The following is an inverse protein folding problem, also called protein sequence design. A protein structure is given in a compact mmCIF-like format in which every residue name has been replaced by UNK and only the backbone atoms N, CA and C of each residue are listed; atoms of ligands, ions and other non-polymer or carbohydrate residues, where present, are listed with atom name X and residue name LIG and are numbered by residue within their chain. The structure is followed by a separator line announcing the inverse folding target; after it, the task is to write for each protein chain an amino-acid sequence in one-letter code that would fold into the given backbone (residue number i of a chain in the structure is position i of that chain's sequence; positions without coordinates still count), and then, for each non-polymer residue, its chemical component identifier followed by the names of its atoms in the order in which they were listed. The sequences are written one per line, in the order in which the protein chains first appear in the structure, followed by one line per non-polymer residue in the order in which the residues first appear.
data_IF_429940727294
#
_entry.id   IF_429940727294
#
_cell.length_a   1.000
_cell.length_b   1.000
_cell.length_c   1.000
_cell.angle_alpha   90.00
_cell.angle_beta   90.00
_cell.angle_gamma   90.00
#
_symmetry.space_group_name_H-M   'P 1'
#
loop_
_entity.id
_entity.type
_entity.pdbx_description
1 polymer ?
#
# COMPACT_ATOMS: atom_id res chain seq x y z
N UNK A 1 1.48 33.65 36.64
CA UNK A 1 2.29 32.69 35.67
C UNK A 1 3.25 32.04 35.78
N UNK A 2 3.19 31.01 36.40
CA UNK A 2 3.85 29.61 36.63
C UNK A 2 5.30 29.43 35.44
N UNK A 3 6.21 29.37 35.62
CA UNK A 3 7.40 28.65 34.56
C UNK A 3 6.82 27.81 34.19
N UNK A 4 7.16 27.34 32.71
CA UNK A 4 7.30 25.79 32.00
C UNK A 4 8.78 25.00 32.43
N UNK A 5 8.78 23.91 33.21
CA UNK A 5 9.92 22.97 33.33
C UNK A 5 10.19 21.68 32.40
N UNK A 6 11.79 22.46 31.89
CA UNK A 6 12.31 21.70 30.85
C UNK A 6 12.08 20.01 31.22
N UNK A 7 11.56 19.21 30.04
CA UNK A 7 11.18 17.58 30.16
C UNK A 7 12.64 17.10 29.92
N UNK A 8 13.67 18.21 29.38
CA UNK A 8 15.29 17.36 28.63
C UNK A 8 14.95 17.56 27.35
N UNK A 9 15.69 17.31 26.43
CA UNK A 9 15.79 16.92 24.95
C UNK A 9 14.72 16.17 24.60
N UNK A 10 14.40 16.52 23.23
CA UNK A 10 13.45 15.59 22.48
C UNK A 10 13.40 14.32 22.26
N UNK A 11 13.16 13.35 22.53
CA UNK A 11 13.49 11.91 22.10
C UNK A 11 12.96 11.82 20.21
N UNK A 12 13.69 11.48 19.64
CA UNK A 12 13.75 10.83 18.43
C UNK A 12 12.80 9.93 17.76
N UNK A 13 11.74 10.22 17.65
CA UNK A 13 10.77 8.85 17.16
C UNK A 13 11.23 8.00 15.57
N UNK A 14 11.87 6.72 15.02
CA UNK A 14 12.03 6.54 14.18
C UNK A 14 10.49 7.09 13.40
N UNK A 15 11.07 7.18 12.21
CA UNK A 15 10.22 7.48 10.46
C UNK A 15 9.53 6.24 10.54
N UNK A 16 8.31 6.08 10.12
CA UNK A 16 7.53 4.78 9.68
C UNK A 16 7.92 4.28 8.61
N UNK A 17 8.09 2.82 8.81
CA UNK A 17 9.37 2.36 7.35
C UNK A 17 8.00 2.46 6.27
N UNK A 18 9.05 2.60 5.47
CA UNK A 18 7.95 3.02 3.74
C UNK A 18 7.81 1.60 3.70
N UNK A 19 6.74 0.97 2.96
CA UNK A 19 6.39 -0.27 2.66
C UNK A 19 6.09 -0.12 1.33
N UNK A 20 7.18 -0.88 0.14
CA UNK A 20 7.01 -0.48 -1.11
C UNK A 20 5.71 -0.52 -1.52
N UNK A 21 5.00 -0.04 -2.77
CA UNK A 21 3.62 -0.17 -2.99
C UNK A 21 3.35 -1.66 -3.72
N UNK A 22 2.30 -2.49 -3.04
CA UNK A 22 1.98 -3.64 -3.66
C UNK A 22 1.55 -3.48 -5.03
N UNK A 23 2.17 -4.27 -5.82
CA UNK A 23 1.66 -4.36 -6.91
C UNK A 23 0.71 -5.39 -7.44
N UNK A 24 0.24 -5.16 -8.51
CA UNK A 24 -0.90 -5.76 -9.33
C UNK A 24 -0.09 -6.62 -10.95
N UNK A 25 -0.53 -7.31 -11.11
CA UNK A 25 -0.15 -8.44 -11.42
C UNK A 25 -1.15 -8.82 -12.58
N UNK A 26 -1.18 -8.90 -13.78
CA UNK A 26 -1.85 -9.92 -15.42
C UNK A 26 -1.60 -11.08 -15.17
N UNK A 27 -2.42 -12.06 -15.69
CA UNK A 27 -2.34 -13.72 -15.91
C UNK A 27 -0.72 -13.69 -16.45
N UNK A 28 -0.20 -13.10 -16.93
CA UNK A 28 1.04 -12.90 -17.48
C UNK A 28 2.15 -13.32 -16.64
N UNK A 29 1.66 -12.45 -15.50
CA UNK A 29 2.97 -11.97 -14.69
C UNK A 29 3.61 -10.75 -15.19
N UNK A 30 2.71 -9.64 -15.43
CA UNK A 30 3.43 -8.16 -15.88
C UNK A 30 2.57 -7.07 -14.89
N UNK A 31 3.03 -6.25 -14.82
CA UNK A 31 2.32 -5.21 -13.62
C UNK A 31 1.15 -4.55 -14.64
N UNK A 32 0.59 -4.45 -13.95
CA UNK A 32 -1.19 -3.85 -14.30
C UNK A 32 -0.89 -2.32 -14.08
N UNK A 33 -0.59 -1.38 -15.27
CA UNK A 33 -0.41 -0.01 -14.39
C UNK A 33 -2.21 0.33 -14.26
N UNK A 34 -2.44 1.41 -13.28
CA UNK A 34 -3.41 2.11 -12.73
C UNK A 34 -4.18 1.02 -11.93
N UNK A 35 -3.97 0.07 -11.88
CA UNK A 35 -4.37 -1.22 -11.23
C UNK A 35 -3.35 -1.20 -9.86
N UNK A 36 -4.41 -0.89 -8.86
CA UNK A 36 -3.80 -1.32 -7.26
C UNK A 36 -4.53 -2.17 -6.02
N UNK A 37 -4.14 -2.75 -4.80
CA UNK A 37 -4.91 -3.86 -4.04
C UNK A 37 -6.35 -2.74 -3.49
N UNK A 38 -7.03 -3.36 -3.78
CA UNK A 38 -8.04 -3.11 -2.63
C UNK A 38 -9.05 -3.53 -2.01
N UNK A 39 -8.21 -4.74 -1.71
CA UNK A 39 -8.76 -5.83 -0.13
C UNK A 39 -8.30 -6.70 -0.46
N UNK A 40 -8.73 -7.81 0.50
CA UNK A 40 -8.41 -9.47 0.16
C UNK A 40 -9.16 -9.85 -1.25
N UNK A 41 -8.06 -10.23 -1.93
CA UNK A 41 -8.47 -11.19 -3.11
C UNK A 41 -9.01 -10.11 -4.44
N UNK A 42 -9.26 -8.77 -3.96
CA UNK A 42 -9.52 -7.55 -4.88
C UNK A 42 -8.84 -6.87 -5.42
N UNK A 43 -8.43 -6.02 -6.17
CA UNK A 43 -8.14 -4.88 -6.91
C UNK A 43 -9.04 -4.03 -7.54
N UNK A 44 -8.63 -2.50 -7.70
CA UNK A 44 -9.26 -1.51 -7.90
C UNK A 44 -8.64 -1.12 -9.30
N UNK A 45 -9.29 -0.92 -10.46
CA UNK A 45 -8.62 -0.46 -11.48
C UNK A 45 -9.02 0.83 -11.83
N UNK A 46 -7.90 2.03 -12.05
CA UNK A 46 -8.40 3.27 -11.70
C UNK A 46 -8.73 3.93 -13.24
N UNK A 47 -8.50 3.47 -13.96
CA UNK A 47 -8.56 3.60 -15.57
C UNK A 47 -10.13 3.38 -16.00
N UNK A 48 -10.95 2.54 -15.11
CA UNK A 48 -11.84 2.40 -15.69
C UNK A 48 -13.55 2.36 -14.45
N UNK A 49 -12.83 2.69 -13.25
CA UNK A 49 -13.55 3.00 -11.72
C UNK A 49 -14.09 0.97 -11.45
N UNK A 50 -13.11 0.16 -11.87
CA UNK A 50 -13.69 -1.22 -11.76
C UNK A 50 -13.06 -1.83 -10.62
N UNK A 51 -13.81 -2.79 -10.42
CA UNK A 51 -13.12 -3.92 -9.49
C UNK A 51 -13.10 -5.25 -9.90
N UNK A 52 -11.38 -5.45 -9.41
CA UNK A 52 -11.17 -7.20 -10.07
C UNK A 52 -11.04 -7.92 -8.93
N UNK A 53 -11.37 -9.42 -9.45
CA UNK A 53 -11.02 -10.43 -8.76
C UNK A 53 -9.67 -10.47 -8.34
N UNK A 54 -8.73 -10.91 -7.55
CA UNK A 54 -7.21 -11.51 -7.91
C UNK A 54 -7.06 -12.54 -6.86
N UNK A 55 -5.46 -13.22 -6.57
CA UNK A 55 -5.08 -13.64 -5.77
C UNK A 55 -3.58 -13.11 -5.52
N UNK A 56 -3.38 -13.31 -3.80
CA UNK A 56 -2.14 -13.11 -3.62
C UNK A 56 -1.12 -13.49 -4.46
N UNK A 57 -0.22 -12.82 -4.87
CA UNK A 57 1.34 -13.11 -5.82
C UNK A 57 2.71 -12.38 -5.52
N UNK A 58 3.66 -13.53 -4.64
CA UNK A 58 4.72 -12.51 -4.61
C UNK A 58 5.11 -11.52 -3.91
N UNK A 59 5.16 -10.08 -4.42
CA UNK A 59 5.12 -9.29 -3.29
C UNK A 59 3.71 -7.85 -3.52
N UNK A 60 2.94 -8.90 -4.27
CA UNK A 60 1.36 -7.84 -4.55
C UNK A 60 0.56 -8.79 -4.73
N UNK A 61 -0.58 -8.53 -5.89
CA UNK A 61 -1.52 -9.26 -6.01
C UNK A 61 -2.00 -9.55 -7.42
N UNK A 62 -2.20 -10.30 -8.09
CA UNK A 62 -2.62 -11.11 -9.42
C UNK A 62 -3.79 -11.14 -9.76
N UNK A 63 -4.08 -10.20 -10.77
CA UNK A 63 -5.61 -10.71 -11.38
C UNK A 63 -6.20 -11.50 -11.99
N UNK A 64 -7.47 -12.05 -11.30
CA UNK A 64 -7.90 -13.43 -12.13
C UNK A 64 -8.85 -13.34 -13.50
N UNK A 65 -8.71 -14.46 -14.04
CA UNK A 65 -9.24 -14.19 -15.97
C UNK A 65 -10.68 -13.82 -15.54
#
# INVERSE_FOLDING_TARGET
AQPIHSTGPAQVTPAPATRAADKVYDRNGRIVPGVRPAGPNRVFDSRTGRYYDSVPAGDGQQVKP
#
